data_IF_117121008878
#
_entry.id   IF_117121008878
#
_cell.length_a   1.000
_cell.length_b   1.000
_cell.length_c   1.000
_cell.angle_alpha   90.00
_cell.angle_beta   90.00
_cell.angle_gamma   90.00
#
_symmetry.space_group_name_H-M   'P 1'
#
loop_
_entity.id
_entity.type
_entity.pdbx_description
1 polymer ?
#
# COMPACT_ATOMS: atom_id res chain seq x y z
N UNK A 1 13.87 8.49 -15.36
CA UNK A 1 14.14 8.69 -13.91
C UNK A 1 14.13 9.38 -13.18
N UNK A 2 13.59 9.03 -11.96
CA UNK A 2 12.84 10.55 -10.45
C UNK A 2 14.23 10.66 -10.58
N UNK A 3 14.47 12.00 -10.38
CA UNK A 3 15.80 12.18 -9.81
C UNK A 3 15.72 12.73 -8.36
N UNK A 4 14.78 12.16 -7.86
CA UNK A 4 14.52 12.51 -6.10
C UNK A 4 15.32 11.47 -5.11
N UNK A 5 16.14 11.69 -3.92
CA UNK A 5 15.91 10.37 -3.34
C UNK A 5 15.31 9.55 -2.77
N UNK A 6 15.12 8.87 -2.85
CA UNK A 6 14.32 7.65 -2.11
C UNK A 6 14.21 7.39 -0.47
N UNK A 7 12.74 7.43 -0.33
CA UNK A 7 12.68 7.36 1.59
C UNK A 7 13.32 6.01 1.93
N UNK A 8 13.33 5.02 0.94
CA UNK A 8 14.19 3.13 1.55
C UNK A 8 15.10 2.98 0.13
N UNK A 9 16.10 3.01 0.27
CA UNK A 9 17.00 2.52 -0.62
C UNK A 9 17.93 1.17 -0.89
N UNK A 10 17.00 0.31 -1.38
CA UNK A 10 17.53 -1.31 -1.49
C UNK A 10 17.38 -2.05 -2.43
N UNK A 11 16.88 -3.54 -2.32
CA UNK A 11 17.27 -4.27 -3.47
C UNK A 11 15.32 -3.60 -4.09
N UNK A 12 14.85 -2.50 -3.26
CA UNK A 12 13.50 -2.13 -3.47
C UNK A 12 14.12 -0.36 -3.40
N UNK A 13 13.57 0.13 -4.52
CA UNK A 13 13.69 1.84 -4.29
C UNK A 13 12.23 1.88 -3.78
N UNK A 14 11.53 2.97 -3.22
CA UNK A 14 10.70 3.49 -2.20
C UNK A 14 10.93 5.32 -1.79
N UNK A 15 9.33 5.77 -2.81
CA UNK A 15 9.62 7.11 -2.86
C UNK A 15 7.77 7.17 -1.66
N UNK A 16 7.78 7.93 -0.77
CA UNK A 16 6.75 8.60 -0.61
C UNK A 16 6.07 9.76 -1.71
N UNK A 17 5.03 9.96 -1.63
CA UNK A 17 4.61 10.15 -3.30
C UNK A 17 3.47 11.50 -2.66
N UNK A 18 3.47 12.61 -2.84
CA UNK A 18 2.67 13.56 -2.33
C UNK A 18 1.64 13.57 -2.85
N UNK A 19 0.52 13.40 -2.22
CA UNK A 19 -0.98 13.60 -2.27
C UNK A 19 -2.06 14.62 -1.97
N UNK A 20 -2.87 14.93 -2.45
CA UNK A 20 -3.52 16.73 -2.04
C UNK A 20 -4.92 15.54 -1.38
N UNK A 21 -5.04 16.16 -0.21
CA UNK A 21 -6.19 15.72 0.21
C UNK A 21 -7.95 15.74 -0.02
N UNK A 22 -8.15 17.12 -0.65
CA UNK A 22 -9.26 17.81 -1.29
C UNK A 22 -9.88 16.90 -2.20
N UNK A 23 -8.42 16.51 -3.21
CA UNK A 23 -8.84 15.73 -4.33
C UNK A 23 -8.66 13.65 -3.61
N UNK A 24 -8.02 13.46 -2.81
CA UNK A 24 -8.22 12.37 -2.21
C UNK A 24 -8.40 12.17 -0.86
N UNK A 25 -9.53 12.23 -0.09
CA UNK A 25 -9.75 12.43 1.34
C UNK A 25 -9.89 11.32 2.06
N UNK A 26 -9.76 10.62 1.16
CA UNK A 26 -9.36 8.65 2.10
C UNK A 26 -7.81 8.70 2.02
N UNK A 27 -7.11 9.19 1.23
CA UNK A 27 -6.20 8.35 1.24
C UNK A 27 -4.80 8.87 2.39
N UNK A 28 -4.53 8.07 3.37
CA UNK A 28 -3.42 8.63 4.27
C UNK A 28 -1.87 7.89 4.09
N UNK A 29 -1.50 7.36 2.71
CA UNK A 29 -0.54 6.57 2.75
C UNK A 29 -0.14 6.51 1.22
N UNK A 30 1.07 7.30 0.65
CA UNK A 30 1.39 6.56 -0.86
C UNK A 30 2.17 6.76 -1.10
N UNK A 31 2.66 5.85 -1.84
CA UNK A 31 4.39 5.29 -2.15
C UNK A 31 4.36 4.92 -3.61
N UNK A 32 5.65 5.38 -4.23
CA UNK A 32 5.95 4.75 -5.67
C UNK A 32 7.07 3.83 -5.22
N UNK A 33 6.88 2.56 -5.82
CA UNK A 33 8.07 1.68 -5.59
C UNK A 33 8.39 1.20 -7.23
N UNK A 34 10.31 1.30 -6.75
CA UNK A 34 10.53 0.49 -7.91
C UNK A 34 11.25 -0.75 -7.39
N UNK A 35 10.57 -1.94 -7.84
CA UNK A 35 11.37 -3.40 -7.33
C UNK A 35 11.33 -4.40 -8.67
N UNK A 36 12.28 -4.19 -9.27
CA UNK A 36 12.95 -5.23 -10.83
C UNK A 36 12.44 -6.58 -10.57
N UNK A 37 13.20 -6.95 -8.94
CA UNK A 37 13.55 -8.42 -8.37
C UNK A 37 12.04 -9.21 -8.16
N UNK A 38 11.11 -8.45 -8.20
CA UNK A 38 9.64 -8.92 -7.94
C UNK A 38 8.64 -9.64 -9.17
N UNK A 39 8.91 -9.42 -10.35
CA UNK A 39 8.18 -9.82 -11.48
C UNK A 39 9.25 -9.33 -12.32
N UNK A 40 9.11 -10.48 -13.58
CA UNK A 40 9.45 -10.56 -15.52
C UNK A 40 9.10 -9.67 -15.76
N UNK A 41 7.82 -8.81 -15.71
CA UNK A 41 7.47 -8.48 -17.00
C UNK A 41 7.05 -6.86 -17.03
N UNK A 42 7.05 -6.31 -15.40
CA UNK A 42 7.00 -4.80 -14.70
C UNK A 42 8.17 -4.91 -13.83
N UNK A 43 8.42 -3.60 -13.30
CA UNK A 43 9.35 -3.43 -12.32
C UNK A 43 8.68 -2.54 -11.24
N UNK A 44 8.07 -1.13 -11.79
CA UNK A 44 6.67 -0.83 -10.83
C UNK A 44 5.62 -0.66 -10.45
N UNK A 45 5.40 -0.48 -9.00
CA UNK A 45 4.32 -0.45 -8.07
C UNK A 45 3.91 0.71 -7.85
N UNK A 46 3.09 0.77 -7.17
CA UNK A 46 2.33 1.89 -6.66
C UNK A 46 1.26 1.29 -5.26
N UNK A 47 1.50 1.53 -3.83
CA UNK A 47 0.70 1.77 -2.79
C UNK A 47 -0.09 2.50 -2.47
N UNK A 48 -1.11 2.03 -1.75
CA UNK A 48 -1.45 3.31 -0.67
C UNK A 48 -2.15 2.30 0.40
N UNK A 49 -2.79 3.51 1.21
CA UNK A 49 -3.33 3.42 2.49
C UNK A 49 -4.47 4.57 2.10
N UNK A 50 -5.90 3.23 2.49
CA UNK A 50 -7.36 4.66 2.74
C UNK A 50 -7.91 4.32 4.23
N UNK A 51 -8.25 5.53 4.89
CA UNK A 51 -9.38 5.07 5.69
C UNK A 51 -10.73 5.06 5.22
N UNK A 52 -11.39 4.01 6.06
CA UNK A 52 -13.11 3.62 5.66
C UNK A 52 -14.40 4.13 6.65
N UNK A 53 -13.50 5.21 7.17
CA UNK A 53 -14.56 6.43 7.79
C UNK A 53 -15.34 6.66 6.42
N UNK A 54 -16.62 7.10 6.81
CA UNK A 54 -17.43 7.75 5.89
C UNK A 54 -16.51 9.03 5.23
N UNK A 55 -17.15 9.07 4.41
CA UNK A 55 -16.82 10.54 3.12
C UNK A 55 -18.09 10.96 2.67
N UNK A 56 -18.79 12.16 2.77
CA UNK A 56 -19.70 12.83 1.49
C UNK A 56 -19.75 12.16 0.35
N UNK A 57 -20.52 11.98 0.14
CA UNK A 57 -20.63 10.84 -1.60
C UNK A 57 -19.90 9.98 -2.12
N UNK A 58 -19.63 9.35 -0.88
CA UNK A 58 -18.20 8.09 -1.22
C UNK A 58 -18.77 7.32 -0.11
N UNK A 59 -19.10 5.68 -0.76
CA UNK A 59 -19.59 4.44 -0.12
C UNK A 59 -18.24 3.31 -0.09
N UNK A 60 -17.89 3.22 1.13
CA UNK A 60 -16.64 2.21 1.30
C UNK A 60 -17.36 0.38 0.84
N UNK A 61 -16.79 -0.01 0.89
CA UNK A 61 -17.16 -1.62 0.58
C UNK A 61 -16.43 -2.74 1.50
N UNK A 62 -16.87 -2.80 2.51
CA UNK A 62 -16.25 -3.54 3.67
C UNK A 62 -16.04 -5.08 3.32
N UNK A 63 -14.94 -5.70 3.91
CA UNK A 63 -14.53 -6.94 3.62
C UNK A 63 -14.73 -7.70 5.12
N UNK A 64 -14.83 -6.97 6.06
CA UNK A 64 -15.27 -7.59 7.63
C UNK A 64 -15.79 -6.02 8.38
N UNK A 65 -16.53 -6.20 9.48
CA UNK A 65 -17.12 -5.06 9.76
C UNK A 65 -16.84 -4.04 10.57
N UNK A 66 -15.61 -4.52 10.85
CA UNK A 66 -14.48 -3.54 12.10
C UNK A 66 -13.51 -3.30 11.53
N UNK A 67 -13.46 -3.22 9.59
CA UNK A 67 -12.29 -2.68 9.40
C UNK A 67 -12.32 -1.35 9.09
N UNK A 68 -11.37 -0.67 9.22
CA UNK A 68 -10.66 0.82 9.47
C UNK A 68 -10.16 1.38 8.71
N UNK A 69 -9.16 0.23 8.15
CA UNK A 69 -8.31 0.87 6.51
C UNK A 69 -8.17 0.07 5.61
N UNK A 70 -7.89 0.22 4.45
CA UNK A 70 -7.69 -0.37 3.32
C UNK A 70 -6.19 -0.47 2.53
N UNK A 71 -5.44 -1.49 2.70
CA UNK A 71 -4.31 -1.50 1.88
C UNK A 71 -4.01 -2.03 0.50
N UNK A 72 -3.81 -1.34 -0.27
CA UNK A 72 -4.02 -1.27 -1.90
C UNK A 72 -2.21 -1.40 -2.57
N UNK A 73 -2.72 -2.11 -3.52
CA UNK A 73 -1.33 -1.89 -4.40
C UNK A 73 -1.76 -2.15 -5.88
N UNK A 74 -0.83 -1.29 -6.78
CA UNK A 74 -1.08 -1.97 -8.28
C UNK A 74 0.26 -1.49 -8.82
N UNK A 75 0.27 -2.58 -10.03
CA UNK A 75 1.12 -2.43 -10.62
C UNK A 75 0.96 -1.46 -12.40
N UNK A 76 2.27 -0.38 -12.06
CA UNK A 76 2.26 0.45 -13.28
C UNK A 76 2.64 -0.29 -14.49
N UNK A 77 2.13 0.44 -15.82
CA UNK A 77 2.13 -0.42 -17.63
C UNK A 77 3.56 0.01 -18.05
N UNK A 78 4.70 -0.81 -18.04
CA UNK A 78 5.77 -1.26 -17.77
C UNK A 78 6.15 -0.46 -19.16
N UNK A 79 5.33 0.14 -20.18
CA UNK A 79 5.33 0.99 -21.09
C UNK A 79 5.75 2.57 -21.11
N UNK A 80 5.37 2.87 -20.07
CA UNK A 80 4.92 3.98 -18.93
C UNK A 80 5.86 4.70 -18.12
N UNK A 81 7.16 5.20 -18.09
CA UNK A 81 7.97 5.21 -16.74
C UNK A 81 7.51 5.74 -15.75
N UNK A 82 7.10 5.82 -14.78
CA UNK A 82 6.12 6.77 -13.57
C UNK A 82 7.51 7.89 -13.18
N UNK A 83 6.89 8.89 -12.75
CA UNK A 83 7.24 10.58 -12.29
C UNK A 83 6.71 10.26 -10.62
N UNK A 84 7.26 11.12 -10.25
CA UNK A 84 6.53 11.32 -8.56
C UNK A 84 5.33 11.98 -8.88
N UNK A 85 4.90 12.36 -10.06
CA UNK A 85 3.35 12.86 -10.37
C UNK A 85 2.20 11.87 -10.12
N UNK A 86 1.89 11.76 -9.63
CA UNK A 86 0.69 10.82 -9.04
C UNK A 86 -0.31 10.50 -10.81
N UNK A 87 -0.48 12.40 -11.24
CA UNK A 87 -1.35 11.94 -11.93
C UNK A 87 -1.10 11.12 -13.13
N UNK A 88 0.88 11.23 -13.53
CA UNK A 88 0.92 10.71 -14.44
C UNK A 88 0.56 9.08 -14.50
N UNK A 89 0.46 8.67 -13.21
CA UNK A 89 0.46 6.88 -13.20
C UNK A 89 -0.57 6.38 -14.32
N UNK A 90 0.00 5.19 -15.09
CA UNK A 90 -1.01 4.36 -15.70
C UNK A 90 -0.88 2.72 -14.93
N UNK A 91 -2.18 2.57 -14.43
CA UNK A 91 -1.46 1.59 -13.72
C UNK A 91 -2.60 -0.18 -14.48
N UNK A 92 -2.12 -1.22 -14.19
CA UNK A 92 -2.09 -2.53 -14.93
C UNK A 92 -3.09 -2.89 -13.89
N UNK A 93 -4.59 -3.68 -14.71
CA UNK A 93 -5.49 -4.47 -14.58
C UNK A 93 -5.33 -5.65 -14.10
N UNK A 94 -5.41 -6.97 -13.27
CA UNK A 94 -6.49 -6.13 -11.84
C UNK A 94 -5.62 -5.49 -10.63
N UNK A 95 -6.31 -5.41 -9.84
CA UNK A 95 -4.92 -4.69 -8.64
C UNK A 95 -4.39 -5.95 -8.11
N UNK A 96 -3.04 -5.96 -7.35
CA UNK A 96 -1.95 -6.61 -7.19
C UNK A 96 -2.70 -6.81 -5.50
N UNK A 97 -2.83 -5.99 -5.30
CA UNK A 97 -3.09 -5.85 -3.56
C UNK A 97 -4.20 -5.60 -2.87
N UNK A 98 -5.53 -5.89 -2.58
CA UNK A 98 -6.57 -4.81 -1.60
C UNK A 98 -6.77 -5.78 -0.54
N UNK A 99 -6.61 -5.23 0.82
CA UNK A 99 -6.32 -5.50 1.89
C UNK A 99 -6.67 -4.95 2.96
N UNK A 100 -8.31 -5.20 3.98
CA UNK A 100 -8.99 -4.30 4.97
C UNK A 100 -8.30 -4.71 5.86
N UNK A 101 -7.94 -4.12 7.13
CA UNK A 101 -7.49 -4.44 8.47
C UNK A 101 -8.53 -3.09 9.28
N UNK A 102 -7.84 -3.61 11.05
CA UNK A 102 -8.08 -2.86 11.86
C UNK A 102 -7.01 -2.30 12.48
N UNK A 103 -6.71 -0.76 12.47
CA UNK A 103 -5.77 0.23 13.04
C UNK A 103 -6.37 1.04 14.32
N UNK A 104 -5.66 0.93 15.38
CA UNK A 104 -6.55 2.14 16.34
C UNK A 104 -6.49 3.52 15.55
N UNK A 105 -5.80 4.17 14.59
CA UNK A 105 -5.46 5.35 14.19
C UNK A 105 -4.83 5.48 12.57
N UNK A 106 -5.13 6.56 12.16
CA UNK A 106 -4.10 6.82 10.99
C UNK A 106 -2.52 6.74 10.81
N UNK A 107 -2.39 6.97 11.62
CA UNK A 107 -0.68 6.99 12.01
C UNK A 107 -0.31 5.44 12.59
N UNK A 108 -1.09 5.13 13.00
CA UNK A 108 -0.91 3.74 13.39
C UNK A 108 -1.25 2.63 11.99
N UNK A 109 -1.71 2.81 11.43
CA UNK A 109 -2.23 2.35 9.94
C UNK A 109 -0.55 2.49 9.22
N UNK A 110 -0.51 3.84 8.72
CA UNK A 110 1.13 4.18 8.26
C UNK A 110 1.88 3.19 8.57
N UNK A 111 2.23 3.53 10.11
CA UNK A 111 3.37 2.54 10.77
C UNK A 111 3.32 1.09 10.32
N UNK A 112 2.32 0.66 10.46
CA UNK A 112 2.08 -0.84 10.23
C UNK A 112 2.80 -0.96 8.57
N UNK A 113 2.04 -0.32 7.85
CA UNK A 113 2.65 -0.77 6.66
C UNK A 113 4.21 -0.56 5.85
N UNK A 114 4.38 1.20 6.94
CA UNK A 114 5.80 1.69 6.66
C UNK A 114 6.71 0.41 7.01
N UNK A 115 6.62 -0.37 8.10
CA UNK A 115 7.46 -1.49 8.69
C UNK A 115 7.82 -2.31 7.46
N UNK A 116 6.65 -3.33 7.13
CA UNK A 116 6.40 -3.66 5.67
C UNK A 116 7.05 -2.97 4.71
N UNK A 117 6.67 -2.01 4.24
CA UNK A 117 7.79 -1.39 3.41
C UNK A 117 9.33 -1.16 3.62
N UNK A 118 9.43 -1.41 4.77
CA UNK A 118 11.10 -1.99 4.81
C UNK A 118 11.28 -3.29 4.63
N UNK A 119 10.80 -4.32 4.82
CA UNK A 119 10.98 -5.54 4.24
C UNK A 119 10.84 -5.77 2.86
N UNK A 120 10.21 -4.94 2.41
CA UNK A 120 10.15 -5.27 0.55
C UNK A 120 11.58 -4.06 0.01
N UNK A 121 11.67 -3.49 0.60
CA UNK A 121 12.77 -2.57 0.31
C UNK A 121 14.16 -3.80 0.38
N UNK A 122 14.36 -4.35 0.97
CA UNK A 122 15.01 -5.47 1.63
C UNK A 122 15.09 -6.95 0.51
N UNK A 123 13.93 -6.84 0.23
CA UNK A 123 13.98 -8.24 -0.81
C UNK A 123 13.08 -9.38 -0.19
N UNK A 124 12.66 -8.53 1.19
CA UNK A 124 12.02 -10.07 2.02
C UNK A 124 10.54 -10.02 1.92
N UNK A 125 9.63 -8.98 1.28
CA UNK A 125 8.31 -9.30 1.04
C UNK A 125 7.91 -8.63 -0.50
N UNK A 126 7.35 -9.36 -1.28
CA UNK A 126 6.81 -8.86 -2.31
C UNK A 126 5.10 -8.34 -2.70
N UNK A 127 5.62 -7.44 -3.34
CA UNK A 127 4.22 -6.18 -3.86
C UNK A 127 3.20 -7.14 -4.82
N UNK A 128 3.72 -8.19 -5.45
CA UNK A 128 2.86 -8.96 -6.05
C UNK A 128 1.37 -9.54 -6.19
N UNK A 129 0.93 -10.14 -6.60
CA UNK A 129 -0.65 -10.71 -6.21
C UNK A 129 -0.35 -11.89 -5.54
N UNK A 130 0.62 -12.69 -5.57
CA UNK A 130 0.72 -14.12 -5.41
C UNK A 130 1.43 -14.05 -3.74
N UNK A 131 1.75 -12.96 -3.38
CA UNK A 131 2.22 -12.23 -2.01
C UNK A 131 0.61 -11.85 -1.19
N UNK A 132 -0.65 -11.69 -1.18
CA UNK A 132 -1.70 -11.57 -1.33
C UNK A 132 -2.07 -11.99 0.11
N UNK A 133 -1.52 -13.59 0.21
CA UNK A 133 -1.59 -14.25 1.14
C UNK A 133 -0.73 -14.04 2.61
N UNK A 134 0.27 -13.48 2.37
CA UNK A 134 1.44 -12.80 3.07
C UNK A 134 0.74 -11.51 3.79
N UNK A 135 0.90 -10.25 2.78
CA UNK A 135 -0.16 -9.09 3.03
C UNK A 135 -0.94 -9.58 4.45
N UNK A 136 -2.16 -9.95 3.81
CA UNK A 136 -3.57 -10.85 4.59
C UNK A 136 -3.09 -11.06 5.91
N UNK A 137 -2.21 -12.07 6.21
CA UNK A 137 -1.63 -12.28 7.57
C UNK A 137 -0.36 -11.07 7.81
N UNK A 138 -0.02 -10.56 7.73
CA UNK A 138 0.86 -9.11 8.48
C UNK A 138 -0.23 -8.35 8.74
N UNK A 139 -0.95 -8.15 7.74
CA UNK A 139 -2.13 -7.02 8.57
C UNK A 139 -3.05 -7.22 9.24
N UNK A 140 -3.72 -8.58 9.22
CA UNK A 140 -4.49 -9.31 10.47
C UNK A 140 -4.74 -9.68 11.55
N UNK A 141 -2.55 -9.61 11.78
CA UNK A 141 -2.61 -10.49 13.13
C UNK A 141 -2.79 -9.16 14.00
N UNK A 142 -2.99 -8.11 13.71
CA UNK A 142 -3.60 -7.28 14.83
C UNK A 142 -4.70 -7.76 15.73
N UNK A 143 -5.35 -8.36 14.72
CA UNK A 143 -6.72 -8.82 15.64
C UNK A 143 -6.29 -10.30 16.32
N UNK A 144 -5.79 -11.01 15.99
CA UNK A 144 -5.29 -12.07 17.10
C UNK A 144 -4.65 -11.11 18.22
N UNK A 145 -4.05 -10.60 18.70
CA UNK A 145 -3.99 -10.02 19.89
C UNK A 145 -5.06 -9.40 20.48
N UNK A 146 -5.97 -8.93 20.47
CA UNK A 146 -6.98 -8.47 21.24
C UNK A 146 -7.57 -10.09 21.53
N UNK A 147 -8.02 -10.37 21.08
CA UNK A 147 -8.04 -11.81 21.51
C UNK A 147 -7.97 -12.52 22.24
N UNK A 148 -6.78 -12.55 22.26
CA UNK A 148 -5.78 -13.44 23.48
C UNK A 148 -5.89 -12.48 24.88
N UNK A 149 -5.88 -11.25 24.91
CA UNK A 149 -5.46 -10.34 25.96
C UNK A 149 -7.05 -10.16 26.76
N UNK A 150 -8.34 -10.48 26.10
CA UNK A 150 -9.61 -10.42 27.27
C UNK A 150 -10.45 -11.86 27.41
N UNK A 151 -9.44 -13.08 27.59
CA UNK A 151 -9.69 -14.05 27.97
C UNK A 151 -8.66 -14.13 29.39
#
# INVERSE_FOLDING_TARGET
MIKETPWLDGLSRIWRVPYDQDTAPATIGFWLIHAPWMHLAWSWHVASIVHLRPIDGAKATFQFEEATHEFMVVAIDPNHEPTLDHKSFKFLRPISICQQFLARSDDKAVQTVEIQMENVAKGGLSLDSDYRGAWRRLLLSERRHREINEE
#
